data_IF_765319974772
#
_entry.id   IF_765319974772
#
_cell.length_a   1.000
_cell.length_b   1.000
_cell.length_c   1.000
_cell.angle_alpha   90.00
_cell.angle_beta   90.00
_cell.angle_gamma   90.00
#
_symmetry.space_group_name_H-M   'P 1'
#
loop_
_entity.id
_entity.type
_entity.pdbx_description
1 polymer ?
#
# COMPACT_ATOMS: atom_id res chain seq x y z
N UNK A 1 9.95 -5.84 0.45
CA UNK A 1 8.81 -5.80 -0.49
C UNK A 1 8.61 -7.14 -0.83
N UNK A 2 9.25 -7.85 -0.12
CA UNK A 2 8.35 -9.53 -0.43
C UNK A 2 6.98 -9.56 0.34
N UNK A 3 6.73 -9.22 1.59
CA UNK A 3 5.48 -9.07 2.62
C UNK A 3 4.30 -8.46 1.90
N UNK A 4 4.65 -7.10 1.25
CA UNK A 4 3.52 -6.12 0.73
C UNK A 4 3.31 -7.28 -0.88
N UNK A 5 3.83 -7.66 -1.27
CA UNK A 5 3.45 -8.05 -2.27
C UNK A 5 2.62 -9.74 -2.29
N UNK A 6 3.06 -10.13 -1.46
CA UNK A 6 2.34 -11.73 -0.29
C UNK A 6 1.02 -10.77 -0.36
N UNK A 7 1.18 -9.53 0.83
CA UNK A 7 -0.30 -9.37 0.92
C UNK A 7 -1.25 -8.71 0.05
N UNK A 8 -0.43 -8.32 -1.10
CA UNK A 8 -1.72 -8.05 -2.44
C UNK A 8 -1.66 -9.14 -3.37
N UNK A 9 -1.35 -10.11 -3.44
CA UNK A 9 -1.49 -11.50 -3.88
C UNK A 9 -3.01 -12.18 -3.05
N UNK A 10 -2.78 -11.74 -2.05
CA UNK A 10 -3.98 -12.17 -0.97
C UNK A 10 -5.37 -11.64 -1.42
N UNK A 11 -5.05 -10.39 -1.82
CA UNK A 11 -6.16 -9.62 -1.95
C UNK A 11 -6.85 -9.62 -3.78
N UNK A 12 -5.77 -9.54 -4.30
CA UNK A 12 -6.42 -9.52 -5.56
C UNK A 12 -5.00 -10.54 -6.25
N UNK A 13 -4.95 -12.05 -6.55
CA UNK A 13 -3.70 -12.65 -7.02
C UNK A 13 -3.87 -13.01 -8.26
N UNK A 14 -4.75 -12.08 -9.25
CA UNK A 14 -5.03 -11.91 -10.86
C UNK A 14 -3.82 -11.25 -11.09
N UNK A 15 -3.36 -9.90 -10.41
CA UNK A 15 -2.58 -8.96 -10.90
C UNK A 15 -0.52 -8.97 -11.15
N UNK A 16 -0.22 -9.11 -12.44
CA UNK A 16 1.09 -9.27 -12.02
C UNK A 16 1.98 -7.81 -11.06
N UNK A 17 2.16 -7.76 -9.88
CA UNK A 17 2.85 -6.64 -9.19
C UNK A 17 3.86 -6.53 -9.90
N UNK A 18 4.65 -6.84 -10.54
CA UNK A 18 6.38 -6.79 -10.25
C UNK A 18 6.02 -6.01 -11.85
N UNK A 19 4.77 -5.91 -12.93
CA UNK A 19 4.99 -5.12 -13.63
C UNK A 19 3.67 -4.45 -14.02
N UNK A 20 2.47 -4.60 -13.21
CA UNK A 20 1.81 -3.30 -13.43
C UNK A 20 2.07 -1.87 -12.66
N UNK A 21 2.01 -1.05 -13.10
CA UNK A 21 1.84 0.37 -12.93
C UNK A 21 0.62 1.00 -12.64
N UNK A 22 -1.05 0.51 -12.81
CA UNK A 22 -1.89 1.13 -13.54
C UNK A 22 -3.14 0.69 -12.07
N UNK A 23 -2.84 -0.27 -10.83
CA UNK A 23 -3.71 -0.92 -10.15
C UNK A 23 -5.03 -0.59 -10.03
N UNK A 24 -4.76 0.95 -9.66
CA UNK A 24 -5.88 2.50 -9.82
C UNK A 24 -6.72 1.78 -10.66
N UNK A 25 -5.71 3.04 -11.64
CA UNK A 25 -6.11 3.60 -13.25
C UNK A 25 -6.43 2.65 -14.00
N UNK A 26 -6.20 1.03 -13.56
CA UNK A 26 -6.64 0.06 -14.89
C UNK A 26 -7.53 -0.92 -13.89
N UNK A 27 -8.41 -0.65 -12.38
CA UNK A 27 -9.23 -1.62 -12.11
C UNK A 27 -9.09 -2.22 -11.55
N UNK A 28 -8.06 -2.68 -10.82
CA UNK A 28 -7.13 -3.69 -10.41
C UNK A 28 -7.99 -3.90 -9.26
N UNK A 29 -7.70 -3.15 -7.99
CA UNK A 29 -8.12 -2.84 -6.96
C UNK A 29 -9.11 -2.15 -7.00
N UNK A 30 -10.29 -2.26 -6.43
CA UNK A 30 -11.56 -1.74 -6.17
C UNK A 30 -11.53 -0.71 -4.75
N UNK A 31 -12.59 -0.12 -4.18
CA UNK A 31 -12.55 0.63 -3.00
C UNK A 31 -12.76 -0.80 -2.14
N UNK A 32 -13.31 -1.68 -2.21
CA UNK A 32 -13.04 -2.74 -1.00
C UNK A 32 -12.06 -3.40 -1.04
N UNK A 33 -11.02 -3.60 -2.13
CA UNK A 33 -9.72 -3.84 -2.04
C UNK A 33 -8.69 -3.18 -1.26
N UNK A 34 -8.85 -1.89 -1.96
CA UNK A 34 -8.01 -0.52 -0.98
C UNK A 34 -8.23 -0.57 0.25
N UNK A 35 -9.35 -0.65 1.03
CA UNK A 35 -9.84 -0.74 2.64
C UNK A 35 -9.10 -1.86 2.81
N UNK A 36 -9.15 -3.06 2.73
CA UNK A 36 -8.74 -4.29 3.04
C UNK A 36 -7.37 -3.80 3.04
N UNK A 37 -6.72 -3.34 2.04
CA UNK A 37 -5.22 -2.94 1.73
C UNK A 37 -4.82 -2.65 2.46
N UNK A 38 -5.67 -1.28 3.33
CA UNK A 38 -4.82 -0.23 3.75
C UNK A 38 -4.95 -1.02 5.28
N UNK A 39 -5.93 -1.62 5.87
CA UNK A 39 -5.91 -2.25 6.85
C UNK A 39 -4.87 -3.40 6.98
N UNK A 40 -4.81 -4.39 6.53
CA UNK A 40 -3.30 -4.85 6.31
C UNK A 40 -2.12 -4.43 6.30
N UNK A 41 -1.77 -3.14 5.78
CA UNK A 41 -0.21 -2.17 5.70
C UNK A 41 -0.31 -1.56 6.83
N UNK A 42 -1.02 -1.51 7.76
CA UNK A 42 -1.72 -0.58 9.11
C UNK A 42 -0.54 -1.41 9.98
N UNK A 43 -1.37 -2.72 9.90
CA UNK A 43 -1.52 -4.01 10.84
C UNK A 43 0.44 -4.48 10.76
N UNK A 44 0.25 -4.74 9.20
CA UNK A 44 1.52 -5.36 8.94
C UNK A 44 2.89 -4.54 9.16
N UNK A 45 3.18 -3.36 9.36
CA UNK A 45 3.86 -2.75 9.09
C UNK A 45 3.74 -1.76 10.07
N UNK A 46 2.98 -1.58 11.34
CA UNK A 46 2.60 -0.69 12.60
C UNK A 46 3.08 0.69 11.84
N UNK A 47 2.18 1.06 10.93
CA UNK A 47 2.10 2.44 10.46
C UNK A 47 0.14 2.88 10.53
N UNK A 48 0.63 4.32 9.92
CA UNK A 48 -1.01 4.76 10.44
C UNK A 48 -0.94 5.59 8.38
N UNK A 49 -2.21 4.98 7.93
CA UNK A 49 -1.97 5.52 6.36
C UNK A 49 -3.45 6.81 6.53
N UNK A 50 -3.36 8.08 6.85
CA UNK A 50 -3.64 9.10 6.46
C UNK A 50 -5.05 8.71 5.10
N UNK A 51 -5.78 9.65 5.24
CA UNK A 51 -6.73 9.47 4.04
C UNK A 51 -6.16 10.02 2.65
N UNK A 52 -5.42 11.11 3.49
CA UNK A 52 -4.71 11.72 1.68
C UNK A 52 -3.57 11.09 1.52
N UNK A 53 -3.29 10.47 1.47
CA UNK A 53 -2.25 9.38 1.04
C UNK A 53 -3.11 8.04 0.21
N UNK A 54 -4.21 7.96 0.58
CA UNK A 54 -5.11 7.14 -0.15
C UNK A 54 -5.34 7.70 -1.77
N UNK A 55 -4.53 7.56 -2.77
CA UNK A 55 -4.52 8.54 -3.64
C UNK A 55 -3.98 7.25 -5.19
N UNK A 56 -4.24 7.81 -5.65
CA UNK A 56 -3.87 7.06 -6.93
C UNK A 56 -2.47 6.91 -7.72
N UNK A 57 -2.10 7.65 -7.21
CA UNK A 57 -0.42 8.18 -7.43
C UNK A 57 0.37 7.24 -6.32
N UNK A 58 0.06 6.83 -5.02
CA UNK A 58 0.53 5.71 -4.53
C UNK A 58 0.10 4.42 -4.51
N UNK A 59 -0.75 4.34 -4.82
CA UNK A 59 -1.60 2.98 -5.01
C UNK A 59 -1.42 2.03 -6.39
N UNK A 60 -0.89 2.61 -7.54
CA UNK A 60 -1.02 2.39 -8.80
C UNK A 60 0.20 1.31 -8.86
N UNK A 61 0.94 1.06 -8.16
CA UNK A 61 1.58 0.26 -8.07
C UNK A 61 2.63 -0.87 -6.70
N UNK A 62 2.75 -1.66 -6.66
CA UNK A 62 3.86 -2.16 -5.53
C UNK A 62 5.30 -1.47 -4.93
N UNK A 63 5.57 -0.48 -5.76
CA UNK A 63 6.45 0.01 -5.91
C UNK A 63 5.83 1.32 -5.51
N UNK A 64 5.19 1.96 -6.22
CA UNK A 64 4.78 3.20 -5.45
C UNK A 64 3.94 2.83 -3.71
N UNK A 65 3.34 2.07 -3.28
CA UNK A 65 3.03 1.56 -2.34
C UNK A 65 4.28 1.30 -1.21
N UNK A 66 5.29 0.80 -1.98
CA UNK A 66 6.28 0.40 -1.17
C UNK A 66 6.94 1.80 -0.67
N UNK A 67 6.85 2.86 -1.85
CA UNK A 67 7.70 4.02 -1.15
C UNK A 67 6.95 5.21 -0.30
N UNK A 68 5.84 4.89 0.08
CA UNK A 68 4.64 5.32 0.90
C UNK A 68 4.59 4.50 2.52
N UNK A 69 4.51 3.29 2.24
CA UNK A 69 4.98 2.92 3.44
C UNK A 69 6.23 2.91 4.23
N UNK A 70 7.60 2.95 3.84
CA UNK A 70 8.86 3.60 3.59
C UNK A 70 8.65 4.99 4.87
N UNK A 71 8.39 5.54 3.79
CA UNK A 71 7.77 7.27 4.05
C UNK A 71 7.11 7.53 5.66
N UNK A 72 6.37 6.63 5.70
CA UNK A 72 5.19 6.67 7.05
C UNK A 72 6.03 5.88 7.96
N UNK A 73 6.50 5.22 8.19
CA UNK A 73 7.25 4.64 9.22
C UNK A 73 8.64 5.20 9.43
N UNK A 74 9.11 6.04 8.56
CA UNK A 74 10.23 6.91 9.02
C UNK A 74 9.53 8.33 9.68
N UNK A 75 8.35 8.81 9.38
CA UNK A 75 7.34 9.53 10.25
C UNK A 75 6.97 9.10 11.12
N UNK A 76 6.55 7.81 11.42
CA UNK A 76 6.33 7.57 12.83
C UNK A 76 7.35 7.68 13.78
N UNK A 77 8.31 6.88 13.20
CA UNK A 77 9.86 7.08 14.20
C UNK A 77 10.01 8.70 14.73
N UNK A 78 9.70 9.79 13.89
CA UNK A 78 9.56 11.06 14.64
C UNK A 78 9.37 11.27 15.16
N UNK A 79 7.94 11.00 15.44
CA UNK A 79 6.80 11.45 16.51
C UNK A 79 7.14 10.27 17.71
N UNK A 80 7.74 9.69 17.76
CA UNK A 80 8.16 8.53 18.67
C UNK A 80 9.44 9.51 19.50
N UNK A 81 10.26 9.97 18.93
CA UNK A 81 11.32 10.99 19.29
C UNK A 81 10.71 12.44 19.73
N UNK A 82 9.94 12.99 19.66
CA UNK A 82 9.19 13.55 20.51
C UNK A 82 8.18 13.83 21.11
#
# INVERSE_FOLDING_TARGET
MERLIEILEEIQPEVDYATCTNLIDGHYLDSLSIISLVAELEEEYDITIPTVEIIPDNFNSAESLWAMIVRLQEEGDRKSVV
#
